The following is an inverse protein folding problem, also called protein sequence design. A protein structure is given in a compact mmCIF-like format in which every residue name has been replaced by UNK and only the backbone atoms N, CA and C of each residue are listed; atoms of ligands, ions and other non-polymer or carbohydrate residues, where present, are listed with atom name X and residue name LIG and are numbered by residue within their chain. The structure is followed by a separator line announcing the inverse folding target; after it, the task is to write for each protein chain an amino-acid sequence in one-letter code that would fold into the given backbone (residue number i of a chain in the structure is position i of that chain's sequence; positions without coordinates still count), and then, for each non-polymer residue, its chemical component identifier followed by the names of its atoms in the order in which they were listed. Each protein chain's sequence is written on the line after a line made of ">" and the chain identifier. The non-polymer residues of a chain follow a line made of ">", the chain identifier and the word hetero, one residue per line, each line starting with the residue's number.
data_IF_000915445804
#
_entry.id   IF_000915445804
#
_cell.length_a   1.000
_cell.length_b   1.000
_cell.length_c   1.000
_cell.angle_alpha   90.00
_cell.angle_beta   90.00
_cell.angle_gamma   90.00
#
_symmetry.space_group_name_H-M   'P 1'
#
loop_
_entity.id
_entity.type
_entity.pdbx_description
1 polymer ?
#
# COMPACT_ATOMS: atom_id res chain seq x y z
N UNK A 1 -7.35 19.34 -18.42
CA UNK A 1 -5.53 20.07 -18.27
C UNK A 1 -5.41 19.72 -17.07
N UNK A 2 -6.22 19.81 -15.83
CA UNK A 2 -5.89 20.01 -14.66
C UNK A 2 -5.63 18.86 -13.93
N UNK A 3 -6.43 17.49 -14.63
CA UNK A 3 -6.09 16.66 -14.15
C UNK A 3 -4.81 15.71 -14.58
N UNK A 4 -4.57 15.55 -15.87
CA UNK A 4 -2.68 15.46 -16.07
C UNK A 4 -2.18 16.06 -15.13
N UNK A 5 -2.08 17.43 -14.68
CA UNK A 5 -1.04 17.81 -13.82
C UNK A 5 -0.80 17.45 -12.40
N UNK A 6 -1.52 16.97 -12.28
CA UNK A 6 -1.60 15.94 -10.58
C UNK A 6 -1.54 15.18 -10.88
N UNK A 7 -1.63 14.18 -11.93
CA UNK A 7 -0.98 12.89 -12.35
C UNK A 7 0.90 12.94 -12.30
N UNK A 8 0.94 13.99 -13.03
CA UNK A 8 2.52 15.08 -13.49
C UNK A 8 3.23 14.92 -12.17
N UNK A 9 2.31 15.37 -11.32
CA UNK A 9 2.97 16.40 -10.14
C UNK A 9 3.54 15.22 -9.15
N UNK A 10 3.03 13.98 -9.22
CA UNK A 10 2.96 13.00 -8.42
C UNK A 10 3.74 12.04 -8.99
N UNK A 11 4.30 12.35 -10.01
CA UNK A 11 5.61 10.93 -10.80
C UNK A 11 6.59 11.52 -10.93
N UNK A 12 6.97 13.12 -11.33
CA UNK A 12 7.54 13.66 -11.61
C UNK A 12 8.77 13.97 -10.00
N UNK A 13 8.55 14.14 -8.80
CA UNK A 13 8.51 14.48 -8.09
C UNK A 13 9.74 13.52 -7.23
N UNK A 14 9.68 11.79 -7.59
CA UNK A 14 10.03 11.10 -7.14
C UNK A 14 10.66 9.75 -7.80
N UNK A 15 10.64 9.71 -8.79
CA UNK A 15 10.60 7.99 -10.00
C UNK A 15 12.01 8.17 -9.04
N UNK A 16 13.03 8.65 -8.91
CA UNK A 16 14.75 7.99 -8.95
C UNK A 16 14.58 7.57 -7.10
N UNK A 17 14.17 8.48 -6.35
CA UNK A 17 13.72 8.14 -4.79
C UNK A 17 13.03 6.82 -4.83
N UNK A 18 11.82 6.32 -5.63
CA UNK A 18 11.01 5.32 -5.53
C UNK A 18 11.76 4.03 -6.29
N UNK A 19 12.83 4.07 -7.29
CA UNK A 19 13.03 3.18 -7.92
C UNK A 19 15.12 2.73 -6.90
N UNK A 20 15.37 4.15 -5.87
CA UNK A 20 16.10 3.86 -5.04
C UNK A 20 15.85 3.34 -3.83
N UNK A 21 14.05 3.63 -3.21
CA UNK A 21 13.85 2.53 -2.16
C UNK A 21 13.16 1.50 -2.14
N UNK A 22 12.72 1.37 -3.49
CA UNK A 22 12.62 -0.45 -4.22
C UNK A 22 13.84 -1.22 -3.65
N UNK A 23 14.70 -1.22 -4.06
CA UNK A 23 16.13 -1.54 -3.70
C UNK A 23 16.59 -2.05 -2.71
N UNK A 24 16.24 -0.59 -1.39
CA UNK A 24 16.58 -0.82 0.17
C UNK A 24 15.04 -1.79 0.57
N UNK A 25 14.03 -1.83 0.13
CA UNK A 25 12.94 -2.64 0.48
C UNK A 25 13.57 -4.09 0.59
N UNK A 26 14.36 -4.45 -0.60
CA UNK A 26 14.31 -5.69 -0.97
C UNK A 26 15.19 -6.36 0.48
N UNK A 27 16.14 -5.50 0.75
CA UNK A 27 16.79 -6.07 1.96
C UNK A 27 16.21 -5.80 3.35
N UNK A 28 15.38 -5.30 3.30
CA UNK A 28 14.64 -4.84 5.02
C UNK A 28 13.05 -5.66 4.94
N UNK A 29 12.96 -6.88 5.83
CA UNK A 29 11.43 -7.32 6.05
C UNK A 29 10.78 -6.08 6.83
N UNK A 30 9.75 -5.98 6.38
CA UNK A 30 9.06 -4.80 7.09
C UNK A 30 9.11 -4.93 8.46
N UNK A 31 9.99 -4.02 9.63
CA UNK A 31 10.52 -4.62 11.05
C UNK A 31 9.20 -3.96 11.49
N UNK A 32 8.93 -4.50 12.84
CA UNK A 32 8.28 -3.46 13.85
C UNK A 32 9.33 -2.56 13.94
N UNK A 33 9.14 -1.21 14.42
CA UNK A 33 9.92 -0.53 15.04
C UNK A 33 10.74 -0.29 16.00
N UNK A 34 11.96 -0.16 15.46
CA UNK A 34 12.90 -0.63 17.01
C UNK A 34 12.89 -0.49 18.59
N UNK A 35 11.49 0.30 18.75
CA UNK A 35 10.79 0.73 20.23
C UNK A 35 10.00 -0.63 20.27
N UNK A 36 9.36 -1.61 19.50
CA UNK A 36 8.80 -2.32 19.65
C UNK A 36 6.78 -1.87 20.11
N UNK A 37 6.89 -1.01 20.38
CA UNK A 37 5.17 -0.21 20.52
C UNK A 37 4.94 0.42 19.12
N UNK A 38 4.77 0.23 18.04
CA UNK A 38 4.83 1.08 16.87
C UNK A 38 4.22 0.21 15.46
N UNK A 39 3.74 0.65 14.94
CA UNK A 39 3.16 0.42 13.38
C UNK A 39 3.14 0.91 12.82
N UNK A 40 3.93 0.94 11.22
CA UNK A 40 3.95 1.53 10.24
C UNK A 40 2.55 1.81 9.66
N UNK A 41 1.94 2.94 9.22
CA UNK A 41 0.79 3.24 9.18
C UNK A 41 1.10 4.58 7.85
N UNK A 42 0.70 4.77 6.72
CA UNK A 42 0.84 5.92 5.39
C UNK A 42 1.72 6.28 5.44
N UNK A 43 3.05 5.43 5.99
CA UNK A 43 4.38 5.80 5.90
C UNK A 43 4.81 6.83 6.88
N UNK A 44 3.87 6.67 8.44
CA UNK A 44 4.56 6.96 9.30
C UNK A 44 4.34 5.84 10.63
N UNK A 45 5.19 5.81 11.69
CA UNK A 45 5.02 5.26 12.84
C UNK A 45 4.15 5.59 13.78
N UNK A 46 3.25 4.86 13.89
CA UNK A 46 2.04 4.73 14.87
C UNK A 46 1.86 4.37 16.15
N UNK A 47 2.21 4.88 17.28
CA UNK A 47 1.99 3.88 19.18
C UNK A 47 0.61 2.99 19.08
N UNK A 48 0.86 2.16 19.52
CA UNK A 48 -0.10 1.23 19.52
C UNK A 48 -0.35 1.23 21.78
N UNK A 49 -1.82 0.97 21.80
CA UNK A 49 -1.67 0.52 22.98
C UNK A 49 -2.15 -0.76 23.04
N UNK A 50 -2.25 -1.39 24.17
CA UNK A 50 -2.88 -2.87 24.58
C UNK A 50 -3.83 -2.49 25.69
N UNK A 51 -5.21 -2.66 25.39
CA UNK A 51 -6.33 -2.70 26.19
C UNK A 51 -6.49 -4.61 26.51
N UNK A 52 -6.52 -5.06 27.56
CA UNK A 52 -7.09 -6.10 27.95
C UNK A 52 -8.17 -5.95 27.94
N UNK A 53 -8.55 -7.74 26.93
CA UNK A 53 -10.28 -7.69 26.60
C UNK A 53 -10.43 -9.24 26.41
N UNK A 54 -11.20 -9.79 27.52
CA UNK A 54 -11.32 -11.28 26.98
C UNK A 54 -12.22 -11.80 25.72
N UNK A 55 -12.82 -11.10 25.96
CA UNK A 55 -14.19 -10.87 24.81
C UNK A 55 -13.83 -10.90 23.26
N UNK A 56 -13.50 -9.46 23.08
CA UNK A 56 -12.64 -9.09 21.95
C UNK A 56 -11.05 -8.76 21.20
N UNK A 57 -11.35 -9.18 20.20
CA UNK A 57 -9.64 -9.02 19.49
C UNK A 57 -9.75 -7.97 18.14
N UNK A 58 -9.41 -7.10 18.62
CA UNK A 58 -9.49 -5.63 17.79
C UNK A 58 -8.53 -4.67 17.19
N UNK A 59 -8.28 -4.51 16.52
CA UNK A 59 -7.90 -2.74 16.40
C UNK A 59 -8.75 -1.79 16.18
N UNK A 60 -8.51 -1.02 16.46
CA UNK A 60 -9.01 0.48 15.91
C UNK A 60 -8.48 1.78 15.84
N UNK A 61 -8.31 2.19 14.91
CA UNK A 61 -7.30 3.42 14.67
C UNK A 61 -8.00 5.05 14.83
N UNK A 62 -7.57 5.62 15.90
CA UNK A 62 -8.11 6.52 16.70
C UNK A 62 -7.36 7.54 17.30
N UNK A 63 -7.06 8.95 16.85
CA UNK A 63 -6.32 9.80 17.31
C UNK A 63 -4.77 10.09 17.20
N UNK A 64 -4.63 9.37 16.43
CA UNK A 64 -2.91 8.82 15.09
C UNK A 64 -2.89 8.01 15.96
N UNK A 65 -3.39 7.18 17.11
CA UNK A 65 -2.56 5.90 17.75
C UNK A 65 -3.63 4.81 16.91
N UNK A 66 -3.10 3.55 17.66
CA UNK A 66 -3.77 2.11 16.98
C UNK A 66 -3.71 2.02 19.02
N UNK A 67 -5.73 1.34 19.00
CA UNK A 67 -5.89 0.72 20.39
C UNK A 67 -6.50 -0.43 19.98
N UNK A 68 -5.13 -1.37 20.88
CA UNK A 68 -5.34 -2.89 20.25
C UNK A 68 -6.22 -3.78 21.44
N UNK A 69 -7.48 -4.38 21.58
CA UNK A 69 -7.91 -5.09 22.13
C UNK A 69 -7.84 -6.40 22.15
N UNK A 70 -7.23 -7.14 23.22
CA UNK A 70 -6.66 -8.49 23.06
C UNK A 70 -6.85 -8.96 24.58
N UNK A 71 -6.63 -10.18 24.73
CA UNK A 71 -6.01 -10.68 25.87
C UNK A 71 -4.77 -11.42 26.19
N UNK A 72 -4.13 -11.19 24.45
CA UNK A 72 -2.56 -11.54 24.48
C UNK A 72 -1.83 -10.83 24.98
N UNK A 73 -0.60 -10.60 24.68
CA UNK A 73 0.48 -9.98 24.86
C UNK A 73 1.57 -10.34 23.87
N UNK A 74 1.51 -11.56 23.21
CA UNK A 74 3.10 -12.22 22.54
C UNK A 74 2.45 -10.87 21.00
N UNK A 75 3.81 -10.80 20.65
CA UNK A 75 3.84 -9.87 19.46
C UNK A 75 3.51 -10.26 18.70
N UNK A 76 3.94 -11.79 17.94
CA UNK A 76 3.14 -12.41 17.44
C UNK A 76 1.65 -12.50 17.43
N UNK A 77 1.09 -12.45 18.19
CA UNK A 77 -0.51 -12.63 18.13
C UNK A 77 -0.97 -11.00 17.72
N UNK A 78 -0.44 -9.72 18.42
CA UNK A 78 -0.79 -8.51 17.69
C UNK A 78 -0.24 -8.27 16.62
N UNK A 79 0.55 -8.56 15.89
CA UNK A 79 0.78 -8.25 14.56
C UNK A 79 -0.11 -9.18 13.78
N UNK A 80 0.15 -10.63 14.23
CA UNK A 80 -1.73 -11.15 13.34
C UNK A 80 -2.80 -10.34 13.12
N UNK A 81 -3.63 -9.49 14.40
CA UNK A 81 -4.31 -8.47 14.51
C UNK A 81 -3.50 -6.93 13.85
N UNK A 82 -2.64 -6.89 13.53
CA UNK A 82 -2.98 -5.12 13.26
C UNK A 82 -2.80 -5.85 11.33
N UNK A 83 -2.04 -7.15 10.80
CA UNK A 83 -2.23 -7.48 9.66
C UNK A 83 -3.85 -8.06 8.84
N UNK A 84 -4.68 -8.69 9.66
CA UNK A 84 -6.50 -8.09 9.87
C UNK A 84 -6.96 -6.93 9.72
N UNK A 85 -6.02 -6.34 10.25
CA UNK A 85 -6.75 -4.67 10.47
C UNK A 85 -6.12 -4.28 8.77
N UNK A 86 -5.32 -4.34 8.46
CA UNK A 86 -4.43 -3.70 7.32
C UNK A 86 -5.31 -4.59 6.37
N UNK A 87 -5.89 -5.62 6.16
CA UNK A 87 -6.75 -5.72 5.26
C UNK A 87 -7.90 -5.41 5.08
N UNK A 88 -8.87 -5.33 6.44
CA UNK A 88 -9.81 -4.50 6.33
C UNK A 88 -10.27 -3.56 5.61
N UNK A 89 -9.12 -2.46 6.13
CA UNK A 89 -8.52 -0.97 5.60
C UNK A 89 -8.06 -0.84 4.31
N UNK A 90 -7.53 -2.03 3.70
CA UNK A 90 -7.01 -1.88 2.24
C UNK A 90 -7.67 -2.28 1.40
N UNK A 91 -8.89 -2.85 1.82
CA UNK A 91 -9.70 -3.07 0.43
C UNK A 91 -10.95 -1.55 0.08
N UNK A 92 -11.39 -0.88 1.49
CA UNK A 92 -11.80 0.14 1.17
C UNK A 92 -11.20 1.80 0.57
N UNK A 93 -9.81 1.10 1.37
CA UNK A 93 -8.45 2.54 0.97
C UNK A 93 -8.16 2.60 -0.38
N UNK A 94 -8.06 1.27 -1.22
CA UNK A 94 -7.96 1.27 -2.25
C UNK A 94 -8.39 1.03 -3.45
N UNK A 95 -9.81 0.22 -3.08
CA UNK A 95 -10.69 0.37 -3.89
C UNK A 95 -11.25 1.63 -4.99
N UNK A 96 -11.31 3.12 -3.50
CA UNK A 96 -11.35 4.03 -4.09
C UNK A 96 -10.22 4.66 -4.95
N UNK A 97 -9.34 4.74 -4.60
CA UNK A 97 -8.48 4.80 -5.74
C UNK A 97 -8.02 4.08 -6.90
N UNK A 98 -8.33 3.20 -6.91
CA UNK A 98 -8.46 2.05 -7.83
C UNK A 98 -9.38 2.55 -9.09
N UNK A 99 -10.77 3.00 -8.89
CA UNK A 99 -11.85 2.99 -9.57
C UNK A 99 -11.51 4.41 -10.02
N UNK A 100 -10.78 5.68 -9.69
CA UNK A 100 -10.51 6.55 -9.76
C UNK A 100 -9.58 6.61 -10.91
N UNK A 101 -8.24 5.84 -10.60
CA UNK A 101 -6.89 5.80 -11.39
C UNK A 101 -7.89 5.18 -12.90
N UNK A 102 -8.25 4.27 -12.57
CA UNK A 102 -8.74 3.25 -13.74
C UNK A 102 -9.97 4.10 -14.31
N UNK A 103 -10.52 5.01 -14.29
CA UNK A 103 -11.13 6.23 -15.15
C UNK A 103 -10.56 6.83 -15.35
N UNK A 104 -9.62 7.62 -14.76
CA UNK A 104 -8.73 8.68 -15.45
C UNK A 104 -7.66 8.09 -16.34
N UNK A 105 -7.42 7.24 -16.61
CA UNK A 105 -6.46 6.25 -17.39
C UNK A 105 -7.20 5.48 -18.55
N UNK A 106 -8.38 5.54 -18.28
CA UNK A 106 -9.44 4.95 -19.38
C UNK A 106 -9.19 3.50 -19.60
N UNK A 107 -8.69 2.87 -18.73
CA UNK A 107 -8.33 1.30 -18.47
C UNK A 107 -9.54 0.70 -17.52
N UNK A 108 -9.77 -0.77 -18.13
CA UNK A 108 -11.11 -1.77 -17.68
C UNK A 108 -9.69 -2.71 -17.12
N UNK A 109 -9.41 -2.44 -15.62
CA UNK A 109 -9.04 -4.15 -14.94
C UNK A 109 -10.24 -4.92 -14.66
N UNK A 110 -9.86 -6.31 -15.27
CA UNK A 110 -10.83 -7.33 -14.99
C UNK A 110 -10.67 -7.42 -13.08
N UNK A 111 -9.93 -7.07 -12.29
CA UNK A 111 -10.17 -6.99 -10.80
C UNK A 111 -8.43 -6.62 -10.23
N UNK A 112 -8.73 -6.40 -8.94
CA UNK A 112 -7.45 -6.55 -7.95
C UNK A 112 -7.53 -7.84 -6.71
N UNK A 113 -6.45 -8.36 -6.51
CA UNK A 113 -6.23 -9.19 -5.41
C UNK A 113 -5.04 -8.46 -4.35
N UNK A 114 -5.03 -8.77 -3.29
CA UNK A 114 -4.31 -8.42 -2.10
C UNK A 114 -3.53 -8.97 -1.56
N UNK A 115 -2.09 -9.14 -2.19
CA UNK A 115 -1.47 -10.57 -1.41
C UNK A 115 -0.68 -10.32 -0.63
N UNK A 116 -0.06 -11.20 0.49
CA UNK A 116 1.47 -10.29 1.33
C UNK A 116 2.79 -10.86 -0.31
N UNK A 117 3.65 -10.42 -0.89
CA UNK A 117 4.41 -10.79 -2.12
C UNK A 117 5.65 -9.88 -1.31
N UNK A 118 6.32 -10.66 -1.64
CA UNK A 118 7.80 -10.63 -1.10
C UNK A 118 9.06 -9.71 -1.93
N UNK A 119 9.20 -9.63 -2.76
CA UNK A 119 9.98 -8.74 -3.72
C UNK A 119 8.98 -8.02 -4.20
N UNK A 120 7.41 -7.71 -4.68
CA UNK A 120 7.27 -6.96 -5.07
C UNK A 120 6.00 -5.77 -4.61
N UNK A 121 5.96 -4.59 -5.11
CA UNK A 121 4.58 -3.61 -4.86
C UNK A 121 3.19 -4.25 -4.95
N UNK A 122 3.31 -4.54 -6.45
CA UNK A 122 2.19 -5.01 -7.31
C UNK A 122 2.87 -5.82 -8.07
N UNK A 123 2.07 -5.95 -9.18
CA UNK A 123 1.98 -6.64 -10.45
C UNK A 123 0.74 -6.75 -11.23
N UNK A 124 1.00 -6.67 -12.73
CA UNK A 124 -0.53 -6.46 -13.82
C UNK A 124 -0.40 -7.75 -14.47
N UNK A 125 -1.13 -8.71 -14.67
CA UNK A 125 -0.95 -9.98 -15.89
C UNK A 125 -1.79 -9.56 -16.83
N UNK A 126 -1.19 -10.12 -17.77
CA UNK A 126 -1.83 -10.16 -19.19
C UNK A 126 -3.25 -10.79 -19.18
N UNK A 127 -3.82 -11.16 -18.59
CA UNK A 127 -5.21 -11.63 -17.85
C UNK A 127 -6.07 -10.08 -17.73
N UNK A 128 -5.35 -9.25 -17.61
CA UNK A 128 -6.22 -8.09 -17.04
C UNK A 128 -6.36 -7.72 -15.34
N UNK A 129 -5.76 -8.81 -14.34
CA UNK A 129 -5.59 -9.08 -13.27
C UNK A 129 -4.81 -8.23 -12.58
N UNK A 130 -4.42 -7.31 -11.64
CA UNK A 130 -3.68 -6.44 -10.44
C UNK A 130 -3.26 -7.35 -9.54
N UNK A 131 -2.07 -7.58 -8.99
CA UNK A 131 -2.23 -7.76 -7.72
C UNK A 131 -1.44 -6.54 -6.87
N UNK A 132 -1.95 -6.70 -5.66
CA UNK A 132 -1.24 -4.98 -4.74
C UNK A 132 -0.73 -6.37 -3.72
N UNK A 133 0.22 -5.29 -2.93
CA UNK A 133 1.00 -5.67 -1.65
C UNK A 133 0.62 -5.30 -0.52
N UNK A 134 -0.37 -5.96 0.47
CA UNK A 134 -0.38 -6.11 1.25
C UNK A 134 0.40 -5.03 2.59
N UNK A 135 1.37 -4.88 2.41
CA UNK A 135 2.43 -3.95 2.60
C UNK A 135 2.50 -2.29 2.15
N UNK A 136 1.84 -2.08 1.12
CA UNK A 136 1.34 -1.09 0.37
C UNK A 136 1.04 0.01 2.05
N UNK A 137 -0.04 -0.44 2.70
CA UNK A 137 -0.54 0.53 3.33
C UNK A 137 0.68 1.22 4.50
N UNK A 138 1.68 0.58 4.71
CA UNK A 138 2.80 1.43 4.89
C UNK A 138 3.68 2.06 4.83
N UNK A 139 3.40 2.02 3.29
CA UNK A 139 4.01 3.45 2.38
C UNK A 139 3.30 4.34 2.83
N UNK A 140 4.14 5.33 2.43
CA UNK A 140 3.35 7.19 2.37
C UNK A 140 2.50 7.14 0.81
N UNK A 141 1.64 7.79 1.41
CA UNK A 141 0.13 8.05 0.73
C UNK A 141 0.84 8.17 -0.98
N UNK A 142 1.25 8.92 -1.21
CA UNK A 142 2.40 8.70 -2.95
C UNK A 142 2.75 7.46 -3.28
N UNK A 143 3.57 6.98 -2.86
CA UNK A 143 3.71 5.82 -3.18
C UNK A 143 2.58 4.71 -3.25
N UNK A 144 1.93 4.80 -2.66
CA UNK A 144 0.61 3.90 -2.89
C UNK A 144 -0.02 4.02 -4.53
N UNK A 145 -0.18 5.73 -4.64
CA UNK A 145 -0.58 6.22 -5.51
C UNK A 145 -0.06 5.65 -6.90
N UNK A 146 1.77 5.92 -6.61
CA UNK A 146 2.23 5.23 -7.39
C UNK A 146 2.37 4.00 -8.16
N UNK A 147 2.14 3.29 -7.14
CA UNK A 147 2.55 1.76 -7.12
C UNK A 147 0.94 1.27 -8.33
N UNK A 148 -0.27 1.42 -7.70
CA UNK A 148 -1.84 1.93 -8.15
C UNK A 148 -1.60 2.20 -9.77
N UNK A 149 -1.21 3.51 -9.84
CA UNK A 149 -1.05 3.88 -11.11
C UNK A 149 0.22 3.09 -12.36
N UNK A 150 1.56 2.87 -11.80
CA UNK A 150 1.98 1.53 -12.25
C UNK A 150 1.27 0.45 -12.82
N UNK A 151 0.48 -0.41 -11.63
CA UNK A 151 0.20 -0.80 -12.51
C UNK A 151 -1.12 -1.29 -13.43
N UNK A 152 -1.48 -0.35 -13.46
CA UNK A 152 -3.02 0.03 -14.10
C UNK A 152 -2.05 0.40 -15.59
N UNK A 153 -0.95 1.02 -15.81
CA UNK A 153 -0.47 1.48 -17.14
C UNK A 153 0.27 0.25 -17.92
N UNK A 154 0.10 -0.72 -16.73
CA UNK A 154 0.82 -1.79 -17.71
C UNK A 154 -0.58 -2.80 -18.31
N UNK A 155 -1.78 -2.68 -17.87
CA UNK A 155 -2.85 -3.07 -18.41
C UNK A 155 -2.81 -2.55 -20.38
N UNK A 156 -2.36 -1.79 -20.27
CA UNK A 156 -2.03 -0.52 -21.88
C UNK A 156 -0.48 -0.91 -22.48
N UNK A 157 0.32 -0.82 -21.51
CA UNK A 157 1.88 -0.69 -22.02
C UNK A 157 2.53 -1.83 -21.19
N UNK A 158 3.10 -2.22 -22.19
CA UNK A 158 3.93 -3.85 -21.24
C UNK A 158 5.25 -3.11 -21.42
N UNK A 159 6.04 -3.46 -20.24
CA UNK A 159 7.63 -2.75 -20.07
C UNK A 159 7.96 -1.20 -19.57
N UNK A 160 8.91 -1.07 -19.36
CA UNK A 160 8.88 0.02 -18.73
C UNK A 160 9.77 0.98 -19.98
N UNK A 161 9.68 1.29 -20.92
CA UNK A 161 9.97 1.74 -22.47
C UNK A 161 9.47 2.77 -22.10
N UNK A 162 9.92 4.05 -23.52
CA UNK A 162 9.43 5.35 -23.52
C UNK A 162 8.21 5.93 -23.88
N UNK A 163 7.11 4.89 -23.93
CA UNK A 163 5.80 4.83 -24.28
C UNK A 163 5.55 4.86 -22.66
N UNK A 164 6.02 4.00 -22.06
CA UNK A 164 5.41 4.25 -20.61
C UNK A 164 5.75 5.22 -19.73
N UNK A 165 6.52 5.46 -19.60
CA UNK A 165 7.67 7.15 -18.67
C UNK A 165 6.89 8.24 -19.57
N UNK A 166 6.32 7.87 -21.18
CA UNK A 166 5.31 9.42 -21.67
C UNK A 166 4.05 9.40 -20.90
N UNK A 167 3.67 8.26 -20.80
CA UNK A 167 2.30 7.81 -20.38
C UNK A 167 2.26 8.21 -19.15
N UNK A 168 3.12 7.98 -17.96
CA UNK A 168 3.38 7.75 -16.75
C UNK A 168 3.44 9.66 -16.54
N UNK A 169 4.12 10.53 -17.42
CA UNK A 169 4.45 11.94 -16.97
C UNK A 169 3.73 12.57 -17.75
#
# INVERSE_FOLDING_TARGET
>A
RRSSDLIKKILNTKISWIFNKQLLLKERKPEINLDGNSFLYLGKPIHYVIKNNKNLEKISYEKNQFIIYTKYTSLKKIQQLYYLWLEEKYSTFIQNKFDLYSKKLQVKPKGYKIKNLESKWGSASDSGNITLNIHLLKAPRKMIDYVILHELIHLRIKGHGHDFWTFLS
#
